data_IF_346799222226
#
_entry.id   IF_346799222226
#
_cell.length_a   1.000
_cell.length_b   1.000
_cell.length_c   1.000
_cell.angle_alpha   90.00
_cell.angle_beta   90.00
_cell.angle_gamma   90.00
#
_symmetry.space_group_name_H-M   'P 1'
#
loop_
_entity.id
_entity.type
_entity.pdbx_description
1 polymer ?
#
# COMPACT_ATOMS: atom_id res chain seq x y z
N UNK A 1 2.18 18.37 -20.04
CA UNK A 1 1.24 18.09 -19.04
C UNK A 1 0.36 19.16 -18.61
N UNK A 2 1.01 20.76 -18.32
CA UNK A 2 -0.15 21.73 -18.01
C UNK A 2 -1.03 22.00 -18.94
N UNK A 3 -1.50 22.14 -19.86
CA UNK A 3 -2.31 21.72 -20.89
C UNK A 3 -3.44 20.47 -20.44
N UNK A 4 -3.36 19.75 -20.13
CA UNK A 4 -4.15 18.49 -20.00
C UNK A 4 -4.24 18.97 -18.30
N UNK A 5 -4.35 19.40 -17.72
CA UNK A 5 -4.51 20.17 -16.18
C UNK A 5 -5.46 21.20 -16.35
N UNK A 6 -4.92 21.88 -17.24
CA UNK A 6 -6.18 23.34 -17.83
C UNK A 6 -7.09 22.81 -18.24
N UNK A 7 -7.23 22.08 -19.18
CA UNK A 7 -8.72 21.18 -20.15
C UNK A 7 -8.86 20.85 -18.88
N UNK A 8 -8.36 19.62 -18.15
CA UNK A 8 -9.70 18.96 -16.92
C UNK A 8 -10.02 19.93 -16.14
N UNK A 9 -9.23 20.89 -15.58
CA UNK A 9 -9.78 22.14 -14.52
C UNK A 9 -11.16 22.79 -14.95
N UNK A 10 -11.07 23.34 -16.46
CA UNK A 10 -11.94 23.92 -17.16
C UNK A 10 -13.29 23.18 -16.79
N UNK A 11 -13.24 21.83 -17.50
CA UNK A 11 -14.14 21.22 -17.42
C UNK A 11 -15.35 20.64 -16.18
N UNK A 12 -14.20 20.55 -15.37
CA UNK A 12 -14.50 19.92 -13.62
C UNK A 12 -15.07 21.38 -12.96
N UNK A 13 -15.05 22.55 -13.53
CA UNK A 13 -15.11 24.10 -12.83
C UNK A 13 -16.91 23.98 -13.75
N UNK A 14 -16.67 24.03 -14.68
CA UNK A 14 -18.14 24.24 -15.29
C UNK A 14 -18.94 22.92 -15.04
N UNK A 15 -18.99 21.99 -14.60
CA UNK A 15 -19.66 20.92 -14.18
C UNK A 15 -19.84 21.09 -12.35
N UNK A 16 -19.18 21.42 -11.70
CA UNK A 16 -19.68 21.83 -10.41
C UNK A 16 -20.00 23.05 -10.14
N UNK A 17 -20.15 24.32 -10.89
CA UNK A 17 -20.19 25.24 -10.66
C UNK A 17 -21.87 25.66 -10.49
N UNK A 18 -23.02 24.77 -10.49
CA UNK A 18 -24.13 24.53 -10.48
C UNK A 18 -24.33 24.15 -8.58
N UNK A 19 -23.24 23.61 -8.22
CA UNK A 19 -23.48 23.28 -6.98
C UNK A 19 -22.79 24.14 -5.88
N UNK A 20 -21.62 24.52 -6.91
CA UNK A 20 -20.69 25.13 -5.46
C UNK A 20 -20.34 26.69 -6.43
N UNK A 21 -20.90 27.46 -6.56
CA UNK A 21 -20.79 29.16 -7.84
C UNK A 21 -19.82 29.37 -6.92
N UNK A 22 -19.68 29.60 -6.00
CA UNK A 22 -18.67 30.62 -5.35
C UNK A 22 -16.91 30.34 -5.27
N UNK A 23 -17.12 29.22 -5.01
CA UNK A 23 -15.47 28.19 -5.25
C UNK A 23 -15.16 28.10 -6.52
N UNK A 24 -16.22 28.00 -7.20
CA UNK A 24 -15.96 27.34 -8.72
C UNK A 24 -15.72 28.68 -9.49
N UNK A 25 -16.49 29.80 -8.99
CA UNK A 25 -16.43 31.49 -9.74
C UNK A 25 -14.63 31.78 -9.24
N UNK A 26 -14.31 31.94 -7.87
CA UNK A 26 -13.20 32.50 -7.52
C UNK A 26 -11.94 31.46 -8.19
N UNK A 27 -11.56 30.40 -8.13
CA UNK A 27 -10.99 29.51 -9.02
C UNK A 27 -10.77 30.19 -10.42
N UNK A 28 -12.22 30.44 -11.27
CA UNK A 28 -11.83 30.85 -12.29
C UNK A 28 -11.16 31.99 -12.78
N UNK A 29 -12.18 33.07 -11.91
CA UNK A 29 -11.49 34.52 -11.98
C UNK A 29 -9.83 34.20 -11.91
N UNK A 30 -8.81 33.51 -11.27
CA UNK A 30 -7.89 33.27 -11.52
C UNK A 30 -6.89 33.24 -12.63
N UNK A 31 -7.85 32.96 -13.72
CA UNK A 31 -6.88 32.56 -14.70
C UNK A 31 -8.02 33.29 -16.09
N UNK A 32 -9.15 33.61 -15.75
CA UNK A 32 -10.08 34.26 -16.83
C UNK A 32 -10.74 35.26 -16.38
N UNK A 33 -11.15 36.31 -17.43
CA UNK A 33 -11.61 37.77 -16.81
C UNK A 33 -13.24 37.60 -17.09
N UNK A 34 -14.02 36.47 -17.89
CA UNK A 34 -15.12 36.23 -18.07
C UNK A 34 -15.58 35.32 -16.38
N UNK A 35 -16.89 35.79 -16.40
CA UNK A 35 -17.94 34.87 -15.90
C UNK A 35 -17.50 33.37 -15.74
N UNK A 36 -17.27 32.36 -14.94
CA UNK A 36 -18.12 31.39 -15.34
C UNK A 36 -19.48 30.44 -15.52
N UNK A 37 -20.92 31.81 -15.11
CA UNK A 37 -22.07 31.52 -15.24
C UNK A 37 -22.05 31.71 -16.74
N UNK A 38 -21.62 32.26 -17.47
CA UNK A 38 -21.59 32.33 -19.25
C UNK A 38 -20.57 31.51 -20.00
N UNK A 39 -20.09 30.99 -19.23
CA UNK A 39 -19.06 30.07 -19.89
C UNK A 39 -19.79 28.86 -20.67
N UNK A 40 -19.76 28.73 -21.95
CA UNK A 40 -20.73 27.28 -22.51
C UNK A 40 -20.59 26.03 -22.15
N UNK A 41 -21.34 25.33 -21.79
CA UNK A 41 -21.56 23.96 -21.17
C UNK A 41 -20.64 23.36 -21.39
N UNK A 42 -19.40 21.91 -20.88
CA UNK A 42 -18.94 21.30 -21.57
C UNK A 42 -18.74 20.09 -22.30
N UNK A 43 -19.34 19.94 -23.71
CA UNK A 43 -19.60 18.63 -24.59
C UNK A 43 -18.82 17.60 -24.77
N UNK A 44 -19.09 16.84 -24.92
CA UNK A 44 -18.30 15.26 -25.18
C UNK A 44 -17.33 15.71 -26.61
N UNK A 45 -15.89 15.32 -26.25
CA UNK A 45 -15.34 15.29 -27.30
C UNK A 45 -15.14 13.71 -27.67
N UNK A 46 -15.82 13.39 -28.38
CA UNK A 46 -15.30 11.81 -28.61
C UNK A 46 -13.83 11.11 -29.31
N UNK A 47 -13.28 12.44 -29.72
CA UNK A 47 -12.29 12.84 -30.31
C UNK A 47 -10.92 11.75 -29.09
N UNK A 48 -11.18 11.95 -28.15
CA UNK A 48 -10.28 11.69 -26.82
C UNK A 48 -10.68 10.29 -26.40
N UNK A 49 -11.93 9.55 -26.65
CA UNK A 49 -12.13 8.33 -26.40
C UNK A 49 -11.43 7.26 -27.16
N UNK A 50 -10.49 6.42 -26.16
CA UNK A 50 -9.93 5.85 -26.75
C UNK A 50 -9.65 4.30 -25.75
N UNK A 51 -10.77 3.58 -26.10
CA UNK A 51 -10.96 2.10 -25.60
C UNK A 51 -9.95 1.71 -25.84
N UNK A 52 -8.83 1.51 -26.15
CA UNK A 52 -7.42 0.27 -26.07
C UNK A 52 -6.63 0.99 -25.12
N UNK A 53 -6.08 2.12 -25.23
CA UNK A 53 -5.51 3.73 -23.78
C UNK A 53 -6.46 3.33 -22.68
N UNK A 54 -7.63 3.10 -22.38
CA UNK A 54 -8.17 3.09 -21.20
C UNK A 54 -8.38 1.11 -20.70
N UNK A 55 -8.47 0.29 -21.51
CA UNK A 55 -8.05 -0.86 -21.11
C UNK A 55 -6.81 -0.78 -20.49
N UNK A 56 -5.81 -0.35 -21.99
CA UNK A 56 -4.21 -0.43 -20.52
C UNK A 56 -3.51 0.24 -19.54
N UNK A 57 -4.18 1.61 -19.83
CA UNK A 57 -4.14 2.34 -18.21
C UNK A 57 -5.01 1.61 -16.92
N UNK A 58 -5.98 0.82 -17.15
CA UNK A 58 -7.06 -0.13 -16.10
C UNK A 58 -6.07 -1.25 -15.82
N UNK A 59 -5.33 -1.72 -16.89
CA UNK A 59 -4.39 -2.60 -16.25
C UNK A 59 -3.34 -2.85 -15.38
N UNK A 60 -2.92 -1.39 -16.39
CA UNK A 60 -1.66 -0.94 -15.18
C UNK A 60 -1.70 -0.33 -13.89
N UNK A 61 -3.41 0.29 -13.67
CA UNK A 61 -3.33 0.64 -12.60
C UNK A 61 -3.85 -0.28 -11.47
N UNK A 62 -4.37 -1.68 -12.11
CA UNK A 62 -4.58 -2.80 -11.57
C UNK A 62 -2.77 -3.48 -11.01
N UNK A 63 -2.07 -3.56 -11.80
CA UNK A 63 -0.80 -4.21 -11.24
C UNK A 63 0.00 -3.63 -10.40
N UNK A 64 -0.60 -1.62 -10.53
CA UNK A 64 0.09 -0.55 -9.27
C UNK A 64 -0.60 -0.86 -8.14
N UNK A 65 -1.42 -1.01 -8.45
CA UNK A 65 -2.55 -1.44 -6.78
C UNK A 65 -2.10 -2.82 -6.13
N UNK A 66 -2.23 -3.87 -7.16
CA UNK A 66 -1.43 -5.00 -6.20
C UNK A 66 -0.10 -4.78 -5.67
N UNK A 67 0.54 -4.49 -6.59
CA UNK A 67 1.86 -4.08 -5.71
C UNK A 67 1.71 -3.63 -4.53
N UNK A 68 1.25 -2.52 -4.53
CA UNK A 68 0.77 -1.69 -2.57
C UNK A 68 0.02 -2.32 -1.96
N UNK A 69 -0.87 -3.18 -2.61
CA UNK A 69 -1.57 -3.75 -1.26
C UNK A 69 0.06 -5.17 -0.88
N UNK A 70 0.08 -6.09 -1.88
CA UNK A 70 1.43 -6.92 -1.49
C UNK A 70 2.73 -6.28 -0.40
N UNK A 71 2.86 -4.70 -0.74
CA UNK A 71 4.20 -4.22 0.12
C UNK A 71 3.12 -3.79 1.35
N UNK A 72 2.61 -3.61 1.34
CA UNK A 72 1.20 -3.52 2.90
C UNK A 72 1.31 -4.60 3.53
N UNK A 73 0.63 -5.28 2.99
CA UNK A 73 0.33 -6.55 3.52
C UNK A 73 1.46 -7.31 4.53
N UNK A 74 2.89 -7.35 3.40
CA UNK A 74 4.23 -7.78 3.91
C UNK A 74 4.99 -7.15 4.74
N UNK A 75 4.31 -5.49 5.27
CA UNK A 75 4.88 -4.68 5.71
C UNK A 75 6.27 -3.95 5.22
N UNK A 76 6.16 -4.02 4.43
CA UNK A 76 7.50 -3.36 3.19
C UNK A 76 7.52 -2.39 3.70
N UNK A 77 8.72 -1.27 4.30
CA UNK A 77 8.90 0.32 4.49
C UNK A 77 8.88 0.65 2.95
N UNK A 78 8.23 1.64 3.04
CA UNK A 78 8.37 2.69 1.84
C UNK A 78 9.24 3.24 0.97
N UNK A 79 10.61 3.44 2.09
CA UNK A 79 12.05 3.50 1.81
C UNK A 79 12.28 1.85 1.11
N UNK A 80 12.37 0.98 1.32
CA UNK A 80 12.95 -0.13 0.85
C UNK A 80 12.54 -0.08 -0.20
N UNK A 81 13.39 -0.58 -1.38
CA UNK A 81 13.40 -1.11 -2.64
C UNK A 81 12.81 -2.48 -3.18
N UNK A 82 12.04 -2.74 -3.83
CA UNK A 82 11.91 -4.27 -4.66
C UNK A 82 12.51 -4.56 -5.64
N UNK A 83 12.68 -5.82 -6.09
CA UNK A 83 12.70 -6.01 -7.42
C UNK A 83 11.82 -6.74 -8.07
N UNK A 84 11.24 -6.45 -9.10
CA UNK A 84 10.17 -7.38 -9.52
C UNK A 84 10.46 -8.06 -10.31
N UNK A 85 9.80 -9.02 -10.56
CA UNK A 85 9.85 -10.14 -11.83
C UNK A 85 8.54 -10.33 -12.11
N UNK A 86 7.80 -10.01 -13.87
CA UNK A 86 6.82 -10.06 -14.23
C UNK A 86 6.38 -11.35 -15.28
N UNK A 87 6.00 -12.40 -14.90
CA UNK A 87 5.46 -13.50 -15.96
C UNK A 87 5.16 -13.48 -16.75
N UNK A 88 5.21 -14.40 -17.92
CA UNK A 88 4.81 -14.12 -19.41
C UNK A 88 3.20 -13.63 -19.29
N UNK A 89 2.45 -12.57 -20.10
CA UNK A 89 1.56 -12.38 -20.43
C UNK A 89 0.78 -11.69 -21.28
N UNK A 90 0.28 -11.85 -22.31
CA UNK A 90 -0.11 -11.02 -23.19
C UNK A 90 0.25 -9.88 -23.50
N UNK A 91 -0.42 -8.99 -22.27
CA UNK A 91 -0.13 -7.28 -22.25
C UNK A 91 1.29 -7.14 -21.42
N UNK A 92 2.51 -7.97 -21.11
CA UNK A 92 3.72 -8.21 -21.27
C UNK A 92 4.39 -6.42 -21.43
N UNK A 93 3.91 -6.52 -22.74
CA UNK A 93 4.66 -5.52 -23.23
C UNK A 93 4.00 -4.10 -22.44
N UNK A 94 3.07 -4.00 -22.68
CA UNK A 94 2.44 -2.85 -22.14
C UNK A 94 3.34 -2.38 -20.64
N UNK A 95 3.94 -3.06 -19.89
CA UNK A 95 4.29 -2.95 -18.26
C UNK A 95 6.01 -2.74 -18.68
N UNK A 96 6.48 -3.24 -20.38
CA UNK A 96 7.69 -2.81 -20.06
C UNK A 96 8.03 -1.30 -20.86
N UNK A 97 6.97 -0.84 -21.85
CA UNK A 97 6.66 0.51 -22.18
C UNK A 97 6.53 1.20 -21.11
N UNK A 98 5.91 1.15 -19.83
CA UNK A 98 5.41 2.05 -19.29
C UNK A 98 6.23 1.50 -17.27
N UNK A 99 7.56 1.29 -17.33
CA UNK A 99 8.41 0.75 -16.75
C UNK A 99 8.70 2.04 -15.93
N UNK A 100 9.09 3.18 -16.35
CA UNK A 100 9.15 4.19 -15.15
C UNK A 100 7.62 4.68 -14.66
N UNK A 101 6.91 4.57 -15.39
CA UNK A 101 5.16 4.46 -14.76
C UNK A 101 5.33 3.86 -13.14
N UNK A 102 5.47 2.06 -13.32
CA UNK A 102 5.19 1.38 -12.63
C UNK A 102 6.68 2.17 -11.45
N UNK A 103 7.74 2.29 -11.72
CA UNK A 103 8.71 2.66 -11.01
C UNK A 103 8.40 4.45 -9.87
N UNK A 104 7.33 4.69 -10.32
CA UNK A 104 7.32 6.41 -10.02
C UNK A 104 6.44 6.58 -9.17
N UNK A 105 5.80 5.84 -9.34
CA UNK A 105 3.64 5.69 -8.97
C UNK A 105 3.69 5.14 -7.41
N UNK A 106 4.87 5.52 -6.27
CA UNK A 106 4.85 4.72 -4.62
C UNK A 106 5.28 3.41 -4.72
N UNK A 107 5.04 3.08 -5.72
CA UNK A 107 5.71 1.12 -5.77
C UNK A 107 6.77 0.89 -4.85
N UNK A 108 7.66 1.52 -4.67
CA UNK A 108 8.88 1.02 -4.56
C UNK A 108 9.61 -0.09 -4.91
N UNK A 109 9.50 -0.05 -6.39
CA UNK A 109 10.31 -0.84 -7.42
C UNK A 109 11.78 -0.25 -7.70
N UNK A 110 12.62 -0.97 -7.37
CA UNK A 110 14.03 -0.83 -8.37
C UNK A 110 14.22 -1.37 -9.59
N UNK A 111 14.54 -2.44 -9.49
CA UNK A 111 14.90 -3.24 -10.66
C UNK A 111 13.46 -4.30 -11.04
N UNK A 112 13.07 -3.99 -12.55
CA UNK A 112 12.03 -4.89 -13.13
C UNK A 112 12.67 -6.01 -13.88
N UNK A 113 12.22 -6.83 -13.77
CA UNK A 113 12.13 -8.07 -15.04
C UNK A 113 11.51 -8.37 -15.80
N UNK A 114 11.16 -9.09 -17.01
CA UNK A 114 9.47 -9.43 -17.64
C UNK A 114 10.19 -10.67 -18.50
N UNK A 115 9.32 -11.27 -18.34
CA UNK A 115 8.84 -13.04 -19.20
C UNK A 115 9.51 -13.61 -18.19
N UNK A 116 9.73 -13.72 -16.84
CA UNK A 116 10.24 -14.37 -16.10
C UNK A 116 9.32 -15.70 -15.51
N UNK A 117 10.05 -17.13 -15.64
CA UNK A 117 9.16 -18.11 -15.64
C UNK A 117 9.94 -18.81 -14.48
N UNK A 118 10.93 -18.38 -13.95
CA UNK A 118 11.82 -19.16 -12.32
C UNK A 118 11.44 -18.82 -11.26
N UNK A 119 10.75 -19.36 -10.98
CA UNK A 119 10.18 -19.08 -8.70
C UNK A 119 11.52 -18.50 -8.43
N UNK A 120 10.96 -17.46 -7.43
CA UNK A 120 12.48 -17.01 -6.92
C UNK A 120 12.09 -17.64 -5.53
N UNK A 121 12.99 -18.22 -4.87
CA UNK A 121 12.13 -19.16 -3.43
C UNK A 121 11.62 -18.28 -2.14
N UNK A 122 12.28 -16.74 -2.51
CA UNK A 122 12.17 -15.74 -1.17
C UNK A 122 11.07 -14.60 -1.50
N UNK A 123 10.28 -14.88 -2.89
CA UNK A 123 9.68 -13.93 -3.62
C UNK A 123 8.40 -13.51 -2.99
N UNK A 124 7.61 -12.87 -2.55
CA UNK A 124 6.32 -12.71 -2.86
C UNK A 124 5.56 -12.81 -4.00
N UNK A 125 4.58 -13.57 -3.97
CA UNK A 125 4.11 -14.13 -5.59
C UNK A 125 2.60 -12.97 -5.29
N UNK A 126 2.41 -12.62 -6.25
CA UNK A 126 1.12 -11.72 -6.37
C UNK A 126 0.20 -12.44 -7.78
N UNK A 127 -0.74 -12.69 -8.22
CA UNK A 127 -1.32 -12.64 -9.23
C UNK A 127 -2.22 -11.43 -9.64
N UNK A 128 -2.24 -11.06 -10.57
CA UNK A 128 -3.38 -10.09 -11.30
C UNK A 128 -3.73 -10.31 -12.91
N UNK A 129 -4.87 -11.10 -13.03
CA UNK A 129 -5.59 -11.14 -14.21
C UNK A 129 -4.95 -12.03 -15.04
N UNK A 130 -4.41 -12.95 -14.47
CA UNK A 130 -3.84 -14.10 -14.69
C UNK A 130 -2.34 -13.48 -14.89
N UNK A 131 -1.84 -12.32 -14.79
CA UNK A 131 -0.26 -12.01 -14.73
C UNK A 131 0.59 -12.44 -13.25
N UNK A 132 1.36 -13.47 -13.36
CA UNK A 132 2.40 -13.19 -12.29
C UNK A 132 3.26 -12.59 -11.96
N UNK A 133 3.27 -11.84 -10.50
CA UNK A 133 4.12 -11.36 -10.34
C UNK A 133 4.79 -11.62 -9.21
N UNK A 134 6.31 -11.49 -8.68
CA UNK A 134 7.18 -12.04 -8.35
C UNK A 134 7.85 -10.25 -7.61
N UNK A 135 7.81 -10.37 -5.90
CA UNK A 135 8.09 -9.02 -5.57
C UNK A 135 9.43 -10.02 -4.70
N UNK A 136 10.46 -9.68 -5.23
CA UNK A 136 11.44 -9.74 -4.57
C UNK A 136 12.36 -9.00 -3.89
N UNK A 137 11.85 -8.57 -1.93
CA UNK A 137 12.23 -8.17 -1.00
C UNK A 137 14.13 -8.44 -1.01
N UNK A 138 15.15 -7.46 -1.29
CA UNK A 138 16.27 -7.77 0.16
C UNK A 138 16.02 -7.48 1.21
N UNK A 139 15.18 -8.64 2.04
CA UNK A 139 15.48 -8.47 3.11
C UNK A 139 17.02 -8.66 3.54
N UNK A 140 16.86 -7.28 4.46
CA UNK A 140 18.32 -7.06 5.36
C UNK A 140 17.98 -7.71 6.08
N UNK A 141 18.28 -8.86 6.21
CA UNK A 141 18.37 -10.18 7.70
C UNK A 141 18.90 -9.35 8.72
N UNK A 142 20.10 -8.77 8.87
CA UNK A 142 20.21 -7.94 10.52
C UNK A 142 19.17 -7.12 10.26
N UNK A 143 18.82 -6.06 9.55
CA UNK A 143 17.26 -5.11 9.82
C UNK A 143 16.36 -5.81 10.28
N UNK A 144 15.78 -6.81 9.50
CA UNK A 144 14.78 -7.88 10.13
C UNK A 144 14.81 -8.30 11.26
N UNK A 145 16.25 -9.20 11.29
CA UNK A 145 16.17 -9.32 12.82
C UNK A 145 16.47 -8.69 13.94
N UNK A 146 16.66 -7.28 13.59
CA UNK A 146 17.17 -6.66 15.20
C UNK A 146 15.78 -5.81 15.03
N UNK A 147 14.70 -5.77 14.08
CA UNK A 147 13.54 -5.39 14.46
C UNK A 147 12.65 -6.00 15.06
N UNK A 148 12.95 -7.78 15.12
CA UNK A 148 12.23 -8.89 15.79
C UNK A 148 12.70 -8.76 17.27
N UNK A 149 14.20 -8.87 17.53
CA UNK A 149 14.82 -8.72 18.50
C UNK A 149 14.24 -7.48 19.37
N UNK A 150 14.11 -6.56 18.65
CA UNK A 150 13.54 -5.15 19.47
C UNK A 150 11.72 -5.39 20.02
N UNK A 151 10.91 -6.31 18.89
CA UNK A 151 9.92 -6.89 19.19
C UNK A 151 9.64 -7.74 20.38
N UNK A 152 10.58 -9.19 20.20
CA UNK A 152 10.42 -9.61 21.78
C UNK A 152 10.76 -8.70 22.71
N UNK A 153 11.73 -7.26 22.86
CA UNK A 153 12.15 -7.30 24.04
C UNK A 153 11.37 -6.53 24.53
N UNK A 154 9.99 -5.42 23.58
CA UNK A 154 9.09 -5.06 24.23
C UNK A 154 8.23 -5.91 24.64
N UNK A 155 8.11 -7.22 23.87
CA UNK A 155 6.39 -7.97 24.05
C UNK A 155 6.89 -8.67 25.69
N UNK A 156 8.16 -9.01 25.72
CA UNK A 156 8.53 -9.74 27.03
C UNK A 156 8.49 -9.02 28.04
N UNK A 157 8.57 -7.56 28.27
CA UNK A 157 9.01 -7.00 29.15
C UNK A 157 7.62 -6.33 29.72
N UNK A 158 6.42 -6.75 28.44
CA UNK A 158 5.27 -6.66 29.17
C UNK A 158 4.40 -7.90 29.68
N UNK A 159 5.04 -9.15 29.32
CA UNK A 159 4.45 -10.38 29.62
C UNK A 159 4.79 -10.57 30.70
N UNK A 160 6.43 -10.37 31.77
CA UNK A 160 6.81 -10.25 32.92
C UNK A 160 5.91 -9.34 33.53
N UNK A 161 6.07 -7.74 33.14
CA UNK A 161 5.26 -7.34 34.04
C UNK A 161 3.33 -7.75 34.49
N UNK A 162 2.69 -8.44 33.44
CA UNK A 162 1.71 -8.67 33.67
C UNK A 162 1.76 -9.97 34.15
N UNK A 163 2.89 -11.28 34.16
CA UNK A 163 2.78 -12.14 35.24
C UNK A 163 2.93 -11.88 36.62
N UNK A 164 4.29 -10.72 36.80
CA UNK A 164 4.59 -10.40 38.22
C UNK A 164 3.33 -9.61 39.10
N UNK A 165 2.40 -8.72 38.02
CA UNK A 165 1.19 -8.05 38.73
C UNK A 165 0.08 -9.44 38.76
N UNK A 166 -0.17 -10.35 38.26
CA UNK A 166 -0.89 -11.68 38.38
C UNK A 166 0.12 -12.77 39.61
N UNK A 167 1.18 -12.65 39.42
CA UNK A 167 1.75 -13.20 40.85
C UNK A 167 1.34 -12.34 42.45
N UNK A 168 1.04 -11.14 42.37
CA UNK A 168 0.77 -10.27 43.49
C UNK A 168 -0.30 -10.65 44.37
N UNK A 169 -0.55 -11.83 45.44
CA UNK A 169 -1.77 -11.92 45.67
C UNK A 169 -2.46 -10.81 46.48
N UNK A 170 -2.13 -9.73 46.72
CA UNK A 170 -2.72 -8.71 47.17
C UNK A 170 -3.64 -7.96 45.96
N UNK A 171 -3.17 -7.99 44.70
CA UNK A 171 -3.93 -7.71 43.47
C UNK A 171 -4.77 -8.76 42.90
N UNK A 172 -4.59 -10.10 43.21
CA UNK A 172 -5.43 -10.95 43.03
C UNK A 172 -6.38 -11.32 43.97
N UNK A 173 -6.62 -10.89 45.34
CA UNK A 173 -7.82 -10.90 46.02
C UNK A 173 -8.68 -9.68 45.89
N UNK A 174 -7.93 -8.27 45.88
CA UNK A 174 -8.54 -7.62 45.70
C UNK A 174 -9.38 -7.01 44.69
N UNK A 175 -8.79 -7.19 43.32
CA UNK A 175 -9.23 -7.15 41.34
C UNK A 175 -10.48 -7.89 41.47
N UNK A 176 -11.57 -7.34 40.63
CA UNK A 176 -12.98 -8.17 40.15
C UNK A 176 -11.99 -9.08 39.51
N UNK A 177 -12.74 -10.09 39.47
CA UNK A 177 -12.61 -11.53 38.42
C UNK A 177 -12.33 -10.99 37.33
N UNK A 178 -13.77 -10.25 36.62
CA UNK A 178 -13.65 -10.20 35.21
C UNK A 178 -11.95 -9.59 34.74
N UNK A 179 -11.50 -8.71 36.16
CA UNK A 179 -9.90 -8.08 35.31
C UNK A 179 -9.06 -9.03 35.18
N UNK A 180 -9.11 -10.26 36.32
CA UNK A 180 -8.18 -11.00 36.41
C UNK A 180 -8.24 -11.94 35.07
N UNK A 181 -9.38 -12.04 34.78
CA UNK A 181 -9.38 -13.28 33.70
C UNK A 181 -9.16 -12.39 32.29
N UNK A 182 -9.43 -11.30 32.28
CA UNK A 182 -9.01 -9.95 31.21
C UNK A 182 -7.13 -10.07 31.14
N UNK A 183 -6.53 -10.41 31.97
CA UNK A 183 -5.04 -9.68 32.20
C UNK A 183 -4.82 -10.95 31.93
N UNK A 184 -5.28 -12.16 32.29
CA UNK A 184 -4.85 -13.61 32.14
C UNK A 184 -4.83 -14.40 30.57
N UNK A 185 -5.81 -13.76 29.75
CA UNK A 185 -6.01 -13.63 28.07
C UNK A 185 -5.23 -12.83 27.62
N UNK A 186 -4.75 -11.58 27.97
CA UNK A 186 -3.73 -10.90 27.19
C UNK A 186 -2.55 -11.19 27.49
N UNK A 187 -1.80 -12.44 28.86
CA UNK A 187 -0.77 -12.88 28.96
C UNK A 187 -0.59 -14.41 28.03
N UNK A 188 -1.61 -15.15 27.79
CA UNK A 188 -2.02 -16.24 27.06
C UNK A 188 -1.13 -15.27 25.25
N UNK A 189 -2.12 -14.27 25.41
CA UNK A 189 -2.12 -13.76 24.01
C UNK A 189 -0.37 -13.28 23.86
N UNK A 190 -0.04 -12.30 24.57
CA UNK A 190 1.91 -12.04 25.05
C UNK A 190 2.74 -13.44 24.32
N UNK A 191 2.26 -14.73 25.25
CA UNK A 191 3.09 -15.47 25.11
C UNK A 191 3.29 -16.41 23.54
N UNK A 192 1.74 -16.31 23.58
CA UNK A 192 1.61 -17.01 22.01
C UNK A 192 2.55 -16.28 20.84
N UNK A 193 2.55 -14.70 20.91
CA UNK A 193 3.05 -13.89 20.07
C UNK A 193 4.45 -13.96 20.17
N UNK A 194 5.20 -14.02 21.87
CA UNK A 194 6.63 -14.42 21.76
C UNK A 194 7.10 -15.94 21.04
N UNK A 195 6.15 -16.67 21.09
CA UNK A 195 6.59 -17.55 20.58
C UNK A 195 6.87 -17.64 18.64
N UNK A 196 6.17 -17.03 18.48
CA UNK A 196 5.75 -16.55 17.07
C UNK A 196 7.12 -15.94 16.56
N UNK A 197 7.20 -14.86 17.32
CA UNK A 197 8.51 -14.10 17.27
C UNK A 197 10.12 -14.87 17.41
N UNK A 198 10.23 -15.66 18.25
CA UNK A 198 11.34 -16.78 18.61
C UNK A 198 10.99 -17.62 17.50
N UNK A 199 10.39 -18.40 16.80
CA UNK A 199 10.14 -19.13 15.75
C UNK A 199 10.64 -18.24 13.85
N UNK A 200 10.09 -17.15 14.27
CA UNK A 200 10.52 -16.51 13.15
C UNK A 200 12.16 -16.02 13.14
N UNK A 201 12.89 -15.64 14.04
CA UNK A 201 13.84 -15.54 14.81
C UNK A 201 14.49 -16.62 13.84
N UNK A 202 14.07 -17.71 14.71
CA UNK A 202 15.17 -19.05 13.92
C UNK A 202 15.35 -19.69 12.58
N UNK A 203 14.14 -19.14 11.96
CA UNK A 203 13.83 -19.28 10.52
C UNK A 203 14.82 -18.45 9.86
N UNK A 204 15.62 -17.05 10.23
CA UNK A 204 16.63 -15.93 10.03
C UNK A 204 17.77 -16.02 10.63
N UNK A 205 18.05 -17.42 10.98
CA UNK A 205 19.49 -18.03 11.37
C UNK A 205 20.14 -18.82 10.08
#
# INVERSE_FOLDING_TARGET
>A
KTNVLYYVLERILKLWHPFMPFVTEAIWQSYHEDLLLVAQWPSVDGTYINESAESEFSFLREVITAIRNARSENKIPPAQKTKAAFGPHPQAAILEEHQILLKSLRTGLGDLSFNVTDKIPSAIFVSVKGLELQLETEVDLDIERARFESELKKISALAEALASRLDNKEFVDKAPKEIIANEKNKLAEYNSSLEKIKQRLSELS
#
